data_IF_088294572511
#
_entry.id   IF_088294572511
#
_cell.length_a   1.000
_cell.length_b   1.000
_cell.length_c   1.000
_cell.angle_alpha   90.00
_cell.angle_beta   90.00
_cell.angle_gamma   90.00
#
_symmetry.space_group_name_H-M   'P 1'
#
loop_
_entity.id
_entity.type
_entity.pdbx_description
1 polymer ?
#
# COMPACT_ATOMS: atom_id res chain seq x y z
N UNK A 1 42.15 2.59 -21.27
CA UNK A 1 40.43 1.89 -21.17
C UNK A 1 40.40 1.74 -19.88
N UNK A 2 39.53 1.98 -18.65
CA UNK A 2 38.91 1.69 -17.66
C UNK A 2 37.63 0.11 -18.74
N UNK A 3 37.80 -1.02 -18.02
CA UNK A 3 36.67 -1.95 -19.22
C UNK A 3 35.18 -1.45 -18.20
N UNK A 4 34.10 -1.11 -19.44
CA UNK A 4 33.05 -1.01 -18.50
C UNK A 4 32.74 -2.07 -17.58
N UNK A 5 32.00 -1.28 -16.45
CA UNK A 5 31.87 -2.29 -15.23
C UNK A 5 31.19 -3.75 -16.02
N UNK A 6 31.36 -4.88 -15.95
CA UNK A 6 30.97 -6.30 -15.65
C UNK A 6 30.04 -6.37 -14.55
N UNK A 7 29.10 -5.75 -13.97
CA UNK A 7 28.34 -5.84 -13.26
C UNK A 7 26.81 -7.07 -14.04
N UNK A 8 26.55 -8.05 -13.29
CA UNK A 8 25.38 -8.50 -13.98
C UNK A 8 24.03 -7.57 -14.32
N UNK A 9 23.80 -7.83 -15.20
CA UNK A 9 22.35 -7.52 -16.03
C UNK A 9 21.49 -7.42 -14.64
N UNK A 10 21.44 -8.80 -14.10
CA UNK A 10 20.17 -9.14 -13.09
C UNK A 10 20.00 -8.10 -12.23
N UNK A 11 21.12 -6.82 -11.86
CA UNK A 11 20.76 -6.36 -10.97
C UNK A 11 20.51 -4.60 -11.26
N UNK A 12 20.91 -4.44 -12.71
CA UNK A 12 20.80 -3.00 -12.96
C UNK A 12 19.32 -2.39 -12.88
N UNK A 13 19.13 -1.16 -12.36
CA UNK A 13 17.62 -0.51 -12.59
C UNK A 13 17.15 -1.21 -11.20
N UNK A 14 17.85 -1.77 -10.00
CA UNK A 14 17.26 -2.29 -8.69
C UNK A 14 17.84 -1.60 -7.78
N UNK A 15 17.51 -1.00 -6.52
CA UNK A 15 17.99 -0.77 -5.43
C UNK A 15 16.98 -1.57 -4.28
N UNK A 16 17.90 -1.61 -3.04
CA UNK A 16 16.86 -2.36 -1.99
C UNK A 16 16.80 -1.39 -0.72
N UNK A 17 16.29 -1.62 -0.05
CA UNK A 17 15.73 -1.35 1.17
C UNK A 17 15.77 -2.23 2.04
N UNK A 18 16.34 -2.03 3.27
CA UNK A 18 16.35 -2.84 4.72
C UNK A 18 15.20 -2.90 5.05
N UNK A 19 14.17 -3.90 5.35
CA UNK A 19 13.55 -3.67 6.34
C UNK A 19 12.96 -4.80 7.57
N UNK A 20 12.62 -4.44 8.40
CA UNK A 20 12.81 -5.42 9.49
C UNK A 20 12.08 -6.68 9.36
N UNK A 21 10.99 -6.73 9.00
CA UNK A 21 9.80 -7.78 8.35
C UNK A 21 9.93 -8.22 7.45
N UNK A 22 10.76 -7.67 6.23
CA UNK A 22 10.85 -8.63 4.73
C UNK A 22 12.39 -8.76 4.67
N UNK A 23 13.57 -8.39 5.36
CA UNK A 23 14.83 -8.02 5.45
C UNK A 23 15.28 -7.43 4.06
N UNK A 24 14.85 -7.64 3.12
CA UNK A 24 15.24 -6.77 2.30
C UNK A 24 13.64 -6.51 1.15
N UNK A 25 13.27 -5.61 0.91
CA UNK A 25 12.57 -4.84 -0.07
C UNK A 25 13.57 -4.44 -1.21
N UNK A 26 12.95 -5.25 -2.81
CA UNK A 26 13.66 -4.03 -3.86
C UNK A 26 12.35 -3.10 -4.75
N UNK A 27 13.35 -2.20 -5.04
CA UNK A 27 12.61 -1.27 -6.01
C UNK A 27 12.95 -0.54 -6.79
N UNK A 28 12.60 -0.12 -8.73
CA UNK A 28 13.08 -0.08 -9.19
C UNK A 28 13.71 1.43 -9.13
N UNK A 29 14.34 1.44 -9.89
CA UNK A 29 15.56 2.63 -10.05
C UNK A 29 15.87 2.88 -11.40
N UNK A 30 16.24 4.25 -11.77
CA UNK A 30 16.55 4.52 -13.31
C UNK A 30 18.00 3.81 -13.56
N UNK A 31 17.49 2.53 -14.75
CA UNK A 31 18.65 1.99 -14.75
C UNK A 31 19.98 2.99 -15.84
N UNK A 32 21.16 2.29 -16.04
CA UNK A 32 22.33 3.02 -16.42
C UNK A 32 21.80 3.30 -18.13
N UNK A 33 21.90 4.69 -18.44
CA UNK A 33 21.80 5.34 -19.46
C UNK A 33 20.10 5.34 -19.98
N UNK A 34 19.04 5.25 -18.41
CA UNK A 34 18.06 5.73 -18.90
C UNK A 34 17.72 6.88 -18.78
N UNK A 35 18.15 8.23 -18.44
CA UNK A 35 18.38 9.29 -18.50
C UNK A 35 16.84 9.84 -18.63
N UNK A 36 15.69 9.91 -17.77
CA UNK A 36 14.49 10.50 -18.27
C UNK A 36 13.26 9.27 -17.91
N UNK A 37 14.28 7.72 -17.47
CA UNK A 37 13.02 6.54 -17.22
C UNK A 37 12.30 6.86 -15.84
N UNK A 38 10.87 6.78 -15.29
CA UNK A 38 10.25 7.29 -14.17
C UNK A 38 10.09 5.53 -13.75
N UNK A 39 10.68 5.62 -12.08
CA UNK A 39 10.24 4.40 -11.54
C UNK A 39 9.29 4.43 -10.49
N UNK A 40 9.96 3.45 -9.34
CA UNK A 40 9.27 3.35 -8.25
C UNK A 40 10.20 4.19 -7.32
N UNK A 41 11.10 4.61 -7.71
CA UNK A 41 12.28 5.53 -7.00
C UNK A 41 11.71 6.94 -6.85
N UNK A 42 11.39 7.42 -8.45
CA UNK A 42 10.21 8.76 -8.20
C UNK A 42 9.00 9.14 -7.54
N UNK A 43 8.77 7.90 -7.04
CA UNK A 43 7.36 7.82 -6.30
C UNK A 43 8.17 7.97 -4.90
N UNK A 44 8.47 7.18 -4.68
CA UNK A 44 8.89 7.18 -3.26
C UNK A 44 9.58 8.49 -3.23
N UNK A 45 10.98 8.95 -3.71
CA UNK A 45 10.94 10.18 -3.40
C UNK A 45 10.36 11.45 -3.69
N UNK A 46 9.12 11.23 -3.94
CA UNK A 46 7.99 12.69 -4.15
C UNK A 46 7.66 12.89 -2.85
N UNK A 47 7.70 14.56 -2.73
CA UNK A 47 7.21 14.96 -1.24
C UNK A 47 5.55 14.47 -0.89
N UNK A 48 4.90 13.63 -1.71
CA UNK A 48 3.57 12.80 -1.42
C UNK A 48 3.85 12.10 -0.71
N UNK A 49 4.78 11.17 -0.92
CA UNK A 49 5.12 9.60 -0.48
C UNK A 49 5.98 10.04 1.30
N UNK A 50 7.23 11.13 1.09
CA UNK A 50 7.87 11.51 1.62
C UNK A 50 6.91 11.62 2.88
N UNK A 51 6.23 12.79 2.93
CA UNK A 51 5.10 13.14 3.96
C UNK A 51 4.43 12.12 4.69
N UNK A 52 4.61 10.78 4.44
CA UNK A 52 4.18 9.53 5.39
C UNK A 52 4.99 9.23 6.06
N UNK A 53 6.06 10.08 6.57
CA UNK A 53 7.58 9.41 7.50
C UNK A 53 7.18 10.42 8.91
N UNK A 54 6.21 11.67 8.75
CA UNK A 54 5.73 12.31 9.54
C UNK A 54 4.12 11.61 10.14
N UNK A 55 3.80 10.25 9.53
CA UNK A 55 2.46 10.00 10.02
C UNK A 55 2.52 8.52 10.60
N UNK A 56 2.54 8.91 11.67
CA UNK A 56 2.43 7.61 12.56
C UNK A 56 1.79 6.48 12.50
N UNK A 57 1.97 5.79 12.55
CA UNK A 57 0.74 3.94 11.67
C UNK A 57 0.06 3.61 13.15
N UNK A 58 0.54 3.96 14.51
CA UNK A 58 -0.83 3.65 15.38
C UNK A 58 -1.04 4.73 16.05
N UNK A 59 -0.49 6.38 15.46
CA UNK A 59 -1.02 7.05 16.42
C UNK A 59 -0.75 7.51 17.70
N UNK A 60 -1.83 7.54 18.76
CA UNK A 60 -1.95 7.62 20.22
C UNK A 60 -1.36 6.67 20.51
N UNK A 61 -0.96 5.48 20.14
CA UNK A 61 -1.55 4.03 20.55
C UNK A 61 0.85 3.96 21.18
N UNK A 62 1.20 4.39 20.12
CA UNK A 62 2.24 5.07 20.63
C UNK A 62 2.72 5.36 22.01
N UNK A 63 1.66 6.17 22.19
CA UNK A 63 2.19 6.74 23.88
C UNK A 63 1.94 5.64 25.13
N UNK A 64 1.49 4.77 24.52
CA UNK A 64 1.02 3.31 25.23
C UNK A 64 2.16 2.19 25.00
N UNK A 65 2.73 2.35 23.61
CA UNK A 65 3.94 1.17 23.16
C UNK A 65 4.97 2.26 22.29
N UNK A 66 6.06 2.25 23.58
CA UNK A 66 6.87 3.65 22.65
C UNK A 66 7.46 2.87 21.86
N UNK A 67 8.09 1.74 21.74
CA UNK A 67 8.50 1.24 20.40
C UNK A 67 7.73 1.77 19.13
N UNK A 68 6.75 1.32 19.31
CA UNK A 68 5.59 1.98 18.13
C UNK A 68 5.58 3.41 17.44
N UNK A 69 7.08 3.81 16.85
CA UNK A 69 6.89 4.93 16.45
C UNK A 69 7.01 4.77 14.81
N UNK A 70 6.99 3.73 14.41
CA UNK A 70 6.62 3.41 12.89
C UNK A 70 5.91 4.18 12.47
N UNK A 71 5.95 4.46 10.71
CA UNK A 71 5.26 5.26 9.78
C UNK A 71 5.13 4.74 8.87
N UNK A 72 3.30 5.32 8.10
CA UNK A 72 2.96 4.90 7.25
C UNK A 72 3.85 4.93 6.31
N UNK A 73 5.07 5.38 5.97
CA UNK A 73 6.03 5.44 4.86
C UNK A 73 6.38 3.30 4.66
N UNK A 74 7.18 3.45 5.94
CA UNK A 74 7.13 1.67 6.11
C UNK A 74 6.52 1.01 5.62
N UNK A 75 5.26 1.27 6.06
CA UNK A 75 3.99 0.04 6.11
C UNK A 75 3.59 0.11 4.59
N UNK A 76 3.71 1.40 3.53
CA UNK A 76 3.55 1.46 2.18
C UNK A 76 4.39 0.71 1.25
N UNK A 77 5.92 0.73 2.14
CA UNK A 77 7.14 0.30 1.10
C UNK A 77 7.09 -1.33 1.78
N UNK A 78 6.47 -1.79 2.84
CA UNK A 78 6.21 -3.35 2.77
C UNK A 78 5.01 -3.88 2.00
N UNK A 79 3.86 -2.93 2.47
CA UNK A 79 2.91 -3.24 1.38
C UNK A 79 3.22 -3.61 -0.04
N UNK A 80 3.59 -2.57 -1.01
CA UNK A 80 4.36 -2.35 -1.58
C UNK A 80 4.87 -3.91 -2.27
N UNK A 81 6.43 -4.39 -1.31
CA UNK A 81 6.68 -5.65 -1.97
C UNK A 81 5.51 -6.94 -1.55
N UNK A 82 5.13 -7.02 -0.71
CA UNK A 82 3.98 -7.88 -0.61
C UNK A 82 2.79 -7.79 -1.85
N UNK A 83 2.72 -6.50 -2.19
CA UNK A 83 1.55 -6.68 -3.28
C UNK A 83 2.21 -7.32 -4.94
N UNK A 84 3.41 -7.10 -4.71
CA UNK A 84 4.72 -7.45 -5.84
C UNK A 84 4.45 -9.29 -5.92
N UNK A 85 4.45 -9.49 -4.58
CA UNK A 85 5.33 -11.00 -4.69
C UNK A 85 3.92 -11.64 -4.83
N UNK A 86 2.63 -11.43 -4.30
CA UNK A 86 1.29 -11.49 -5.08
C UNK A 86 1.09 -11.56 -6.33
N UNK A 87 1.29 -10.00 -7.08
CA UNK A 87 1.36 -10.17 -8.67
C UNK A 87 1.79 -11.37 -9.20
N UNK A 88 2.95 -11.57 -8.74
CA UNK A 88 3.99 -12.59 -9.70
C UNK A 88 3.41 -13.71 -9.34
N UNK A 89 2.75 -14.01 -8.31
CA UNK A 89 2.29 -15.68 -7.69
C UNK A 89 0.60 -16.07 -8.52
N UNK A 90 -0.28 -14.52 -8.36
CA UNK A 90 -1.59 -15.28 -9.00
C UNK A 90 -1.94 -14.48 -10.32
N UNK A 91 -0.58 -14.25 -11.10
CA UNK A 91 -0.84 -13.74 -12.81
C UNK A 91 -1.44 -15.17 -13.29
N UNK A 92 -0.80 -16.23 -13.10
CA UNK A 92 -1.13 -17.67 -13.79
C UNK A 92 -2.92 -17.96 -13.49
N UNK A 93 -3.09 -18.14 -12.57
CA UNK A 93 -4.13 -18.15 -12.42
C UNK A 93 -5.44 -16.45 -12.79
N UNK A 94 -4.72 -15.31 -12.40
CA UNK A 94 -5.85 -14.35 -13.16
C UNK A 94 -5.62 -14.63 -14.46
N UNK A 95 -4.85 -14.75 -15.47
CA UNK A 95 -4.54 -14.71 -16.85
C UNK A 95 -5.91 -16.33 -17.36
N UNK A 96 -5.10 -17.05 -16.50
CA UNK A 96 -6.83 -18.20 -16.41
C UNK A 96 -8.55 -17.95 -16.92
N UNK A 97 -8.64 -17.35 -15.84
CA UNK A 97 -9.80 -16.39 -15.68
C UNK A 97 -10.26 -15.48 -16.55
N UNK A 98 -9.22 -14.49 -16.81
CA UNK A 98 -9.41 -12.98 -17.74
C UNK A 98 -7.86 -13.52 -18.88
N UNK A 99 -8.32 -13.32 -20.20
CA UNK A 99 -7.31 -13.70 -20.56
C UNK A 99 -7.05 -12.54 -21.34
N UNK A 100 -7.93 -11.09 -21.31
CA UNK A 100 -7.50 -10.41 -21.84
C UNK A 100 -6.40 -9.13 -20.55
N UNK A 101 -5.93 -9.64 -19.49
CA UNK A 101 -5.27 -9.07 -18.41
C UNK A 101 -4.19 -9.22 -19.39
N UNK A 102 -3.34 -7.35 -18.66
CA UNK A 102 -1.69 -7.00 -19.33
C UNK A 102 -0.98 -8.16 -18.87
N UNK A 103 0.38 -7.99 -19.62
CA UNK A 103 1.45 -9.01 -19.18
C UNK A 103 1.40 -8.54 -17.74
N UNK A 104 2.79 -9.88 -17.57
CA UNK A 104 2.35 -10.19 -15.92
C UNK A 104 3.51 -9.14 -15.04
N UNK A 105 4.44 -8.38 -16.07
CA UNK A 105 5.04 -7.04 -15.42
C UNK A 105 4.19 -6.28 -15.06
N UNK A 106 3.79 -5.91 -16.04
CA UNK A 106 2.35 -4.92 -15.99
C UNK A 106 1.74 -4.91 -14.43
N UNK A 107 0.87 -6.12 -14.46
CA UNK A 107 0.26 -6.23 -13.21
C UNK A 107 1.08 -6.33 -12.10
N UNK A 108 2.52 -7.01 -11.98
CA UNK A 108 3.22 -6.64 -11.02
C UNK A 108 3.16 -5.15 -10.42
N UNK A 109 3.74 -4.82 -11.19
CA UNK A 109 3.90 -2.99 -11.00
C UNK A 109 2.80 -2.33 -10.82
N UNK A 110 1.73 -2.59 -11.26
CA UNK A 110 0.56 -2.08 -10.73
C UNK A 110 0.47 -2.36 -9.53
N UNK A 111 0.18 -3.95 -9.07
CA UNK A 111 0.12 -3.81 -7.77
C UNK A 111 1.19 -3.22 -7.02
N UNK A 112 2.50 -3.39 -7.20
CA UNK A 112 3.74 -2.92 -6.49
C UNK A 112 3.21 -0.95 -6.30
N UNK A 113 3.05 -0.57 -6.86
CA UNK A 113 2.39 0.95 -7.30
C UNK A 113 1.27 1.28 -6.28
N UNK A 114 0.38 0.48 -6.81
CA UNK A 114 -1.21 0.65 -5.62
C UNK A 114 -0.76 0.49 -4.28
N UNK A 115 -0.01 -0.56 -3.59
CA UNK A 115 0.35 -1.37 -2.26
C UNK A 115 0.87 0.42 -2.01
N UNK A 116 2.06 0.71 -2.85
CA UNK A 116 3.33 1.93 -2.76
C UNK A 116 2.33 3.05 -1.83
N UNK A 117 1.23 3.65 -3.05
CA UNK A 117 0.39 4.41 -2.94
C UNK A 117 -1.34 4.11 -1.82
N UNK A 118 -1.23 3.28 -1.85
CA UNK A 118 -2.96 3.18 -0.71
C UNK A 118 -3.13 4.06 -0.12
N UNK A 119 -2.09 4.37 1.03
CA UNK A 119 -2.19 5.08 2.19
C UNK A 119 -1.82 6.53 1.79
N UNK A 120 -1.37 6.87 0.83
CA UNK A 120 -1.00 8.60 0.26
C UNK A 120 -1.98 9.44 0.67
N UNK A 121 -2.81 9.34 0.83
CA UNK A 121 -4.18 9.94 1.22
C UNK A 121 -4.50 10.46 2.62
N UNK A 122 -3.84 9.49 3.39
CA UNK A 122 -3.71 10.12 4.79
C UNK A 122 -3.24 11.25 4.98
N UNK A 123 -4.28 11.44 6.69
CA UNK A 123 -3.66 12.82 7.30
C UNK A 123 -3.08 12.41 8.95
N UNK A 124 -2.70 13.20 9.44
CA UNK A 124 -2.42 13.32 10.50
C UNK A 124 -3.25 12.13 11.60
N UNK A 125 -2.95 11.30 12.27
CA UNK A 125 -3.82 10.34 13.29
C UNK A 125 -4.93 9.45 11.90
N UNK A 126 -4.38 9.82 10.69
CA UNK A 126 -4.87 8.21 10.08
C UNK A 126 -6.30 8.01 9.89
N UNK A 127 -6.86 7.41 10.47
CA UNK A 127 -8.91 7.47 10.48
C UNK A 127 -9.20 8.45 11.42
N UNK A 128 -8.86 9.07 12.25
CA UNK A 128 -9.39 9.91 13.11
C UNK A 128 -9.53 11.22 12.14
N UNK A 129 -8.40 11.71 11.50
CA UNK A 129 -8.20 12.57 10.82
C UNK A 129 -9.45 12.73 9.95
N UNK A 130 -10.03 11.60 9.22
CA UNK A 130 -11.42 11.67 8.32
C UNK A 130 -12.05 11.73 9.31
N UNK A 131 -11.91 10.97 10.24
CA UNK A 131 -13.57 11.05 11.47
C UNK A 131 -13.98 12.53 11.77
N UNK A 132 -12.71 13.21 11.61
CA UNK A 132 -13.03 14.27 13.32
C UNK A 132 -12.56 15.49 12.24
N UNK A 133 -12.11 15.62 10.90
CA UNK A 133 -11.69 16.85 10.21
C UNK A 133 -12.26 16.28 8.64
N UNK A 134 -11.87 15.21 7.77
CA UNK A 134 -12.33 15.16 6.04
C UNK A 134 -13.99 15.17 6.48
N UNK A 135 -14.77 14.47 7.67
CA UNK A 135 -16.34 14.25 7.55
C UNK A 135 -16.71 15.71 7.30
N UNK A 136 -16.37 17.12 7.61
CA UNK A 136 -17.16 17.86 6.90
C UNK A 136 -17.04 18.70 5.79
N UNK A 137 -16.19 17.38 4.85
CA UNK A 137 -16.08 18.12 3.55
C UNK A 137 -16.85 16.75 2.87
N UNK A 138 -16.97 15.77 3.35
CA UNK A 138 -17.39 14.34 2.97
C UNK A 138 -16.76 13.91 1.96
N UNK A 139 -15.24 13.57 2.97
CA UNK A 139 -14.21 13.44 1.85
C UNK A 139 -13.72 12.08 2.99
N UNK A 140 -12.89 11.42 2.32
CA UNK A 140 -12.01 10.25 3.00
C UNK A 140 -10.42 10.36 2.66
N UNK A 141 -9.64 9.50 3.59
CA UNK A 141 -8.32 9.37 2.98
C UNK A 141 -7.93 8.58 1.74
N UNK A 142 -9.29 8.05 1.25
CA UNK A 142 -9.36 7.29 0.18
C UNK A 142 -9.54 7.90 -1.46
N UNK A 143 -10.36 9.11 -0.94
CA UNK A 143 -10.74 10.10 -1.98
C UNK A 143 -9.80 10.80 -2.21
N UNK A 144 -8.49 11.69 -1.08
CA UNK A 144 -7.74 12.37 -1.30
C UNK A 144 -6.28 11.51 -1.89
N UNK A 145 -6.21 10.24 -1.67
CA UNK A 145 -5.31 9.08 -2.41
C UNK A 145 -5.50 9.35 -3.94
N UNK A 146 -6.72 8.89 -4.20
CA UNK A 146 -7.02 8.85 -5.74
C UNK A 146 -6.77 10.33 -6.12
N UNK A 147 -6.96 11.39 -5.43
CA UNK A 147 -6.58 12.88 -5.81
C UNK A 147 -5.47 13.08 -6.08
N UNK A 148 -4.62 12.74 -5.21
CA UNK A 148 -3.09 12.49 -5.38
C UNK A 148 -2.03 11.92 -6.07
N UNK A 149 -2.81 10.87 -6.45
CA UNK A 149 -2.73 9.57 -7.51
C UNK A 149 -2.41 10.20 -9.03
N UNK A 150 -4.21 10.46 -9.05
CA UNK A 150 -4.08 10.36 -10.18
C UNK A 150 -3.77 12.75 -10.88
N UNK A 151 -3.70 13.28 -9.94
CA UNK A 151 -3.61 14.60 -10.31
C UNK A 151 -1.85 15.27 -10.19
N UNK A 152 -1.17 14.57 -9.24
CA UNK A 152 -0.29 14.81 -8.44
C UNK A 152 0.99 13.73 -9.03
N UNK A 153 0.75 12.39 -9.04
CA UNK A 153 1.79 11.53 -9.17
C UNK A 153 1.72 11.13 -10.59
N UNK A 154 0.43 11.06 -11.44
CA UNK A 154 -0.49 10.96 -12.99
C UNK A 154 1.47 10.73 -13.57
N UNK A 155 1.49 11.99 -13.79
CA UNK A 155 2.68 12.12 -15.00
C UNK A 155 3.89 10.95 -15.08
N UNK A 156 4.09 10.57 -13.48
CA UNK A 156 5.53 9.56 -12.98
C UNK A 156 4.83 8.50 -13.54
N UNK A 157 3.59 7.86 -12.68
CA UNK A 157 2.86 6.71 -12.89
C UNK A 157 2.79 6.09 -14.80
N UNK A 158 2.50 7.44 -15.46
CA UNK A 158 1.86 6.82 -16.52
C UNK A 158 3.54 6.63 -17.36
N UNK A 159 4.56 6.93 -17.00
CA UNK A 159 6.08 6.99 -17.73
C UNK A 159 6.75 5.78 -17.09
N UNK A 160 6.02 4.97 -16.38
CA UNK A 160 6.68 3.54 -15.50
C UNK A 160 6.26 2.65 -16.90
N UNK A 161 7.23 2.19 -17.25
CA UNK A 161 7.69 0.60 -18.21
C UNK A 161 8.19 -0.43 -17.72
N UNK A 162 8.41 -0.85 -16.29
CA UNK A 162 8.73 -2.27 -16.22
C UNK A 162 8.08 -2.13 -14.72
N UNK A 163 8.50 -3.88 -13.99
CA UNK A 163 8.39 -3.58 -12.87
C UNK A 163 9.81 -4.42 -12.57
N UNK A 164 10.16 -4.88 -10.93
CA UNK A 164 11.49 -5.53 -11.11
C UNK A 164 11.87 -6.38 -11.44
N UNK A 165 10.76 -7.78 -12.17
CA UNK A 165 11.09 -8.72 -12.68
C UNK A 165 11.16 -8.02 -14.38
N UNK A 166 10.74 -7.49 -14.84
CA UNK A 166 11.53 -6.60 -16.42
C UNK A 166 10.49 -5.66 -17.09
N UNK A 167 11.12 -5.59 -18.02
CA UNK A 167 9.99 -4.50 -18.63
C UNK A 167 8.30 -4.92 -19.19
N UNK A 168 7.26 -3.86 -19.50
CA UNK A 168 6.45 -4.50 -19.88
C UNK A 168 6.56 -4.94 -21.44
N UNK A 169 5.08 -5.17 -21.69
CA UNK A 169 4.87 -5.22 -22.86
C UNK A 169 4.62 -4.38 -23.89
N UNK A 170 4.79 -4.42 -25.49
CA UNK A 170 5.32 -3.13 -25.98
C UNK A 170 3.63 -2.19 -25.73
N UNK A 171 3.63 -1.16 -25.67
CA UNK A 171 2.24 -0.40 -25.47
C UNK A 171 1.66 -0.27 -24.28
N UNK A 172 1.90 -1.04 -22.99
CA UNK A 172 1.52 -1.05 -22.22
C UNK A 172 2.46 0.11 -21.49
N UNK A 173 1.42 0.56 -20.31
CA UNK A 173 1.85 1.64 -19.58
C UNK A 173 0.48 1.80 -18.68
N UNK A 174 1.54 2.01 -17.47
CA UNK A 174 0.11 2.27 -16.31
C UNK A 174 -0.45 3.23 -16.29
N UNK A 175 -1.91 3.08 -15.95
CA UNK A 175 -3.07 4.04 -15.68
C UNK A 175 -3.10 4.62 -14.36
N UNK A 176 -2.50 6.04 -13.87
CA UNK A 176 -2.98 6.46 -12.52
C UNK A 176 -4.98 6.10 -11.99
N UNK A 177 -5.64 6.04 -12.91
CA UNK A 177 -7.05 5.39 -12.45
C UNK A 177 -7.03 4.57 -12.15
N UNK A 178 -6.34 3.53 -12.99
CA UNK A 178 -6.34 1.87 -12.61
C UNK A 178 -5.89 1.49 -10.70
N UNK A 179 -4.34 2.44 -11.08
CA UNK A 179 -4.14 2.15 -9.52
C UNK A 179 -4.99 3.18 -8.23
N UNK A 180 -6.06 4.10 -8.46
CA UNK A 180 -6.66 4.71 -7.58
C UNK A 180 -7.57 3.78 -7.34
N UNK A 181 -8.20 2.88 -8.64
CA UNK A 181 -9.51 1.93 -8.40
C UNK A 181 -9.07 1.05 -7.47
N UNK A 182 -7.68 0.93 -7.58
CA UNK A 182 -7.27 -0.16 -6.42
C UNK A 182 -7.17 -0.08 -5.61
N UNK A 183 -6.76 0.55 -4.95
CA UNK A 183 -6.93 1.02 -3.34
C UNK A 183 -8.12 1.77 -2.65
N UNK A 184 -9.29 1.96 -3.59
CA UNK A 184 -10.66 2.59 -3.09
C UNK A 184 -11.62 1.57 -3.02
N UNK A 185 -12.07 1.33 -1.53
CA UNK A 185 -13.88 0.56 -1.49
C UNK A 185 -14.34 0.53 -2.82
N UNK A 186 -14.93 -0.75 -3.24
CA UNK A 186 -15.82 -1.29 -4.57
C UNK A 186 -17.07 0.12 -3.93
N UNK A 187 -17.51 0.05 -5.46
CA UNK A 187 -19.19 1.06 -5.32
C UNK A 187 -19.62 0.57 -6.55
N UNK A 188 -21.02 0.91 -6.50
CA UNK A 188 -21.93 0.73 -7.51
C UNK A 188 -21.53 1.16 -9.03
N UNK A 189 -20.77 1.67 -9.34
CA UNK A 189 -19.93 1.96 -10.66
C UNK A 189 -19.50 1.02 -11.00
N UNK A 190 -18.52 0.18 -10.47
CA UNK A 190 -17.46 -0.58 -10.89
C UNK A 190 -18.04 -1.21 -11.92
N UNK A 191 -19.12 -1.64 -12.44
CA UNK A 191 -19.59 -1.99 -13.54
C UNK A 191 -18.65 -2.17 -15.13
N UNK A 192 -18.53 -0.80 -15.16
CA UNK A 192 -18.30 -0.36 -16.70
C UNK A 192 -16.22 -0.76 -16.41
N UNK A 193 -15.76 -1.59 -15.07
CA UNK A 193 -13.93 -1.57 -15.08
C UNK A 193 -14.01 -3.24 -15.45
N UNK A 194 -12.52 -3.28 -16.40
CA UNK A 194 -12.36 -4.60 -16.94
C UNK A 194 -12.27 -5.74 -15.62
N UNK A 195 -12.69 -6.83 -15.96
CA UNK A 195 -13.18 -8.17 -14.99
C UNK A 195 -11.56 -8.27 -13.94
N UNK A 196 -10.46 -8.27 -14.89
CA UNK A 196 -8.69 -8.66 -14.32
C UNK A 196 -9.13 -7.78 -13.26
N UNK A 197 -8.90 -5.96 -13.60
CA UNK A 197 -8.59 -5.44 -12.56
C UNK A 197 -9.44 -5.47 -11.22
N UNK A 198 -10.84 -5.67 -11.63
CA UNK A 198 -11.88 -5.85 -10.56
C UNK A 198 -11.23 -6.82 -9.62
N UNK A 199 -10.94 -7.97 -10.01
CA UNK A 199 -10.27 -9.44 -9.37
C UNK A 199 -9.19 -8.89 -8.80
N UNK A 200 -8.10 -8.14 -8.96
CA UNK A 200 -7.29 -7.43 -8.66
C UNK A 200 -7.71 -6.46 -7.17
N UNK A 201 -8.24 -6.10 -7.22
CA UNK A 201 -8.77 -4.94 -5.81
C UNK A 201 -9.33 -5.78 -5.01
N UNK A 202 -9.67 -7.09 -4.83
CA UNK A 202 -10.00 -8.00 -3.81
C UNK A 202 -8.60 -8.49 -2.77
N UNK A 203 -7.60 -8.00 -3.58
CA UNK A 203 -6.23 -7.85 -2.54
C UNK A 203 -6.01 -6.44 -1.57
N UNK A 204 -6.37 -5.61 -2.04
CA UNK A 204 -6.86 -4.45 -1.39
C UNK A 204 -8.35 -4.33 -0.41
N UNK A 205 -9.03 -4.70 -1.53
CA UNK A 205 -10.73 -5.11 -0.30
C UNK A 205 -10.97 -6.40 -0.43
N UNK A 206 -10.88 -6.81 1.05
CA UNK A 206 -10.79 -8.58 1.12
C UNK A 206 -10.34 -9.09 3.01
N UNK A 207 -10.65 -10.08 2.91
CA UNK A 207 -10.35 -10.54 4.09
C UNK A 207 -9.32 -10.32 4.50
N UNK A 208 -8.43 -10.81 3.76
CA UNK A 208 -7.03 -10.94 3.96
C UNK A 208 -6.42 -10.21 2.56
N UNK A 209 -5.87 -9.33 2.90
CA UNK A 209 -5.26 -8.10 1.62
C UNK A 209 -3.53 -7.57 2.02
N UNK A 210 -3.59 -7.54 1.07
CA UNK A 210 -1.92 -7.05 1.34
C UNK A 210 -1.16 -6.11 1.75
N UNK A 211 -2.04 -4.66 2.08
CA UNK A 211 -2.15 -4.04 3.31
C UNK A 211 -2.02 -4.49 4.55
N UNK A 212 -3.18 -5.43 5.18
CA UNK A 212 -3.40 -6.33 6.57
C UNK A 212 -1.84 -7.06 6.81
N UNK A 213 -1.90 -8.15 6.03
CA UNK A 213 -0.57 -8.75 5.49
C UNK A 213 0.32 -7.91 5.76
N UNK A 214 0.85 -6.46 6.04
CA UNK A 214 2.13 -5.69 6.12
C UNK A 214 2.06 -5.66 8.05
N UNK A 215 0.42 -4.84 7.85
CA UNK A 215 0.75 -3.89 9.29
C UNK A 215 0.19 -5.06 10.43
N UNK A 216 -0.21 -5.94 10.69
CA UNK A 216 -0.03 -7.05 11.10
C UNK A 216 1.11 -7.69 12.09
N UNK A 217 2.40 -7.54 11.28
CA UNK A 217 2.91 -8.16 11.47
C UNK A 217 3.94 -6.86 11.91
N UNK A 218 3.97 -5.99 11.15
CA UNK A 218 4.86 -4.87 11.41
C UNK A 218 4.21 -3.96 12.61
N UNK A 219 3.28 -4.03 13.27
CA UNK A 219 2.62 -3.60 14.53
C UNK A 219 3.09 -4.52 15.61
N UNK A 220 2.70 -5.51 15.56
CA UNK A 220 3.58 -6.91 16.13
C UNK A 220 5.03 -6.63 16.60
N UNK A 221 5.82 -6.60 15.51
CA UNK A 221 6.98 -6.40 15.78
C UNK A 221 7.37 -5.18 16.45
N UNK A 222 6.97 -4.12 16.01
CA UNK A 222 6.97 -2.77 16.71
C UNK A 222 6.82 -2.45 18.08
N UNK A 223 5.51 -2.73 18.06
CA UNK A 223 5.02 -2.76 19.73
C UNK A 223 5.44 -3.99 20.70
N UNK A 224 5.96 -4.70 19.87
CA UNK A 224 6.63 -6.05 20.86
C UNK A 224 5.75 -6.77 21.43
N UNK A 225 4.37 -7.01 20.82
CA UNK A 225 3.54 -7.65 20.92
C UNK A 225 3.36 -9.16 20.47
N UNK A 226 3.77 -10.31 21.10
CA UNK A 226 3.97 -11.13 20.32
C UNK A 226 2.82 -11.89 19.94
N UNK A 227 2.88 -12.26 18.67
CA UNK A 227 2.08 -12.90 17.75
C UNK A 227 2.25 -14.43 17.51
N UNK A 228 1.29 -15.09 17.40
CA UNK A 228 1.34 -16.71 16.11
C UNK A 228 2.45 -16.20 15.00
N UNK A 229 2.65 -17.03 14.76
CA UNK A 229 3.28 -16.89 13.28
C UNK A 229 2.63 -16.76 12.18
N UNK A 230 2.63 -15.72 11.45
CA UNK A 230 1.83 -15.36 10.25
C UNK A 230 2.56 -15.89 9.26
N UNK A 231 2.03 -16.99 8.84
CA UNK A 231 2.72 -17.78 7.54
C UNK A 231 1.97 -16.68 6.65
N UNK A 232 2.74 -15.87 5.66
CA UNK A 232 2.37 -15.17 4.45
C UNK A 232 2.59 -15.98 3.34
N UNK A 233 3.82 -17.00 3.14
CA UNK A 233 4.43 -17.78 2.13
C UNK A 233 3.46 -18.52 1.77
N UNK A 234 2.56 -19.52 3.23
CA UNK A 234 1.71 -20.65 2.86
C UNK A 234 0.05 -19.97 2.17
N UNK A 235 0.00 -18.56 3.06
CA UNK A 235 -1.30 -18.15 2.53
C UNK A 235 -1.01 -17.68 1.22
N UNK A 236 -0.17 -16.71 0.81
CA UNK A 236 0.05 -16.56 -0.87
C UNK A 236 0.16 -17.46 -1.66
N UNK A 237 0.54 -18.99 -1.42
CA UNK A 237 0.97 -20.37 -2.01
C UNK A 237 -0.21 -20.93 -2.58
N UNK A 238 -1.73 -20.71 -1.32
CA UNK A 238 -2.45 -21.21 -1.33
C UNK A 238 -3.37 -20.70 -1.87
N UNK A 239 -3.34 -19.48 -2.28
CA UNK A 239 -4.60 -18.39 -2.78
C UNK A 239 -4.33 -18.80 -4.57
N UNK A 240 -5.22 -18.23 -4.79
CA UNK A 240 -5.84 -18.40 -6.53
C UNK A 240 -6.91 -17.28 -7.00
N UNK A 241 -6.80 -17.17 -7.95
CA UNK A 241 -8.11 -16.24 -8.89
C UNK A 241 -9.08 -17.48 -9.48
N UNK A 242 -10.40 -17.46 -9.25
CA UNK A 242 -11.44 -18.69 -9.80
C UNK A 242 -12.66 -17.57 -10.51
N UNK A 243 -13.04 -18.40 -11.45
CA UNK A 243 -14.64 -17.30 -12.32
C UNK A 243 -15.04 -16.34 -10.86
N UNK A 244 -15.54 -17.31 -9.77
CA UNK A 244 -15.84 -16.14 -8.93
C UNK A 244 -15.03 -15.05 -8.08
N UNK A 245 -13.46 -15.10 -8.04
CA UNK A 245 -12.80 -14.25 -7.42
C UNK A 245 -12.12 -14.69 -6.82
N UNK A 246 -11.14 -13.99 -6.29
CA UNK A 246 -9.94 -14.67 -5.26
C UNK A 246 -10.26 -16.04 -4.34
N UNK A 247 -10.05 -17.07 -4.13
CA UNK A 247 -10.25 -17.73 -3.53
C UNK A 247 -8.91 -18.49 -2.52
N UNK A 248 -9.00 -19.54 -1.87
CA UNK A 248 -8.22 -20.01 -0.94
C UNK A 248 -8.44 -21.49 -0.84
N UNK A 249 -7.30 -22.28 -1.21
CA UNK A 249 -7.43 -23.88 -1.40
C UNK A 249 -7.46 -23.69 0.08
N UNK A 250 -7.96 -25.24 0.64
CA UNK A 250 -8.95 -25.34 2.10
C UNK A 250 -7.20 -26.09 2.95
N UNK A 251 -6.30 -26.08 1.89
CA UNK A 251 -4.94 -26.38 2.59
C UNK A 251 -4.15 -25.49 3.26
N UNK A 252 -4.43 -24.35 2.81
CA UNK A 252 -4.27 -22.75 3.58
C UNK A 252 -5.09 -22.24 4.66
N UNK A 253 -6.48 -23.14 4.53
CA UNK A 253 -7.37 -22.49 5.99
C UNK A 253 -6.20 -22.50 7.48
N UNK A 254 -5.49 -23.39 7.82
CA UNK A 254 -4.61 -22.92 8.86
C UNK A 254 -4.38 -21.38 9.32
N UNK A 255 -3.46 -21.04 7.80
CA UNK A 255 -2.70 -20.27 7.44
C UNK A 255 -3.48 -18.93 7.81
N UNK A 256 -4.99 -18.81 7.30
CA UNK A 256 -5.43 -17.71 7.23
C UNK A 256 -5.98 -17.73 8.58
N UNK A 257 -6.17 -18.74 9.67
CA UNK A 257 -7.15 -18.84 10.67
C UNK A 257 -6.09 -18.37 11.39
N UNK A 258 -4.67 -18.39 11.51
CA UNK A 258 -3.45 -17.92 12.43
C UNK A 258 -3.30 -16.51 12.15
N UNK A 259 -3.83 -15.95 10.89
CA UNK A 259 -3.48 -14.40 9.91
C UNK A 259 -4.41 -13.76 10.73
N UNK A 260 -5.70 -14.48 11.02
CA UNK A 260 -7.56 -13.58 11.51
C UNK A 260 -7.12 -13.24 13.16
N UNK A 261 -6.69 -14.79 13.82
CA UNK A 261 -6.39 -14.78 14.98
C UNK A 261 -5.36 -13.42 15.31
N UNK A 262 -4.47 -13.63 14.46
CA UNK A 262 -3.49 -12.26 15.07
C UNK A 262 -4.08 -11.24 14.73
N UNK A 263 -4.32 -11.13 13.24
CA UNK A 263 -5.60 -9.24 13.96
C UNK A 263 -6.52 -9.40 14.83
N UNK A 264 -7.13 -9.95 14.85
CA UNK A 264 -8.53 -10.17 16.14
C UNK A 264 -7.49 -9.79 17.16
N UNK A 265 -6.09 -10.27 17.72
CA UNK A 265 -5.31 -9.83 19.08
C UNK A 265 -4.65 -8.63 18.82
N UNK A 266 -4.33 -8.09 17.97
CA UNK A 266 -4.25 -6.70 17.93
C UNK A 266 -5.21 -5.88 18.02
N UNK A 267 -6.28 -6.20 17.77
CA UNK A 267 -7.22 -5.08 17.65
C UNK A 267 -7.50 -5.14 19.20
N UNK A 268 -7.89 -6.23 19.85
CA UNK A 268 -7.86 -6.70 21.71
C UNK A 268 -7.32 -6.06 22.41
N UNK A 269 -5.56 -5.91 22.02
CA UNK A 269 -4.71 -5.58 22.76
C UNK A 269 -3.99 -4.31 22.72
N UNK A 270 -3.84 -3.90 21.05
CA UNK A 270 -2.56 -2.83 20.92
C UNK A 270 -3.90 -1.49 20.81
N UNK A 271 -5.03 -1.86 19.31
CA UNK A 271 -5.32 -0.88 18.80
C UNK A 271 -7.05 -0.33 19.79
N UNK A 272 -7.42 -1.14 20.13
CA UNK A 272 -8.30 -0.86 21.59
C UNK A 272 -8.03 -1.09 22.72
N UNK A 273 -6.79 -1.10 23.00
CA UNK A 273 -5.96 -0.81 24.83
C UNK A 273 -7.04 0.26 25.25
N UNK A 274 -7.22 0.00 26.79
CA UNK A 274 -7.92 1.41 27.22
C UNK A 274 -7.42 2.78 27.43
N UNK A 275 -6.18 2.85 27.58
CA UNK A 275 -5.24 3.82 27.80
C UNK A 275 -5.28 4.26 26.42
N UNK A 276 -4.97 3.82 24.82
CA UNK A 276 -4.89 4.24 23.48
C UNK A 276 -6.76 5.07 23.33
N UNK A 277 -7.39 4.37 24.12
CA UNK A 277 -9.00 4.50 23.74
C UNK A 277 -9.13 6.12 24.60
N UNK A 278 -8.31 6.18 25.95
CA UNK A 278 -9.06 7.16 26.76
C UNK A 278 -7.74 8.58 26.27
N UNK A 279 -6.94 8.51 25.41
CA UNK A 279 -6.08 9.56 24.70
C UNK A 279 -6.80 9.87 23.44
N UNK A 280 -7.19 8.53 22.71
CA UNK A 280 -7.97 9.29 21.68
C UNK A 280 -9.47 10.02 21.81
N UNK A 281 -10.17 9.80 22.78
CA UNK A 281 -11.45 10.68 23.52
C UNK A 281 -11.09 11.97 23.53
N UNK A 282 -10.36 12.11 24.35
CA UNK A 282 -9.37 13.63 24.74
C UNK A 282 -8.90 14.15 23.48
N UNK A 283 -8.09 13.72 22.87
CA UNK A 283 -7.89 14.03 21.47
C UNK A 283 -9.14 14.69 20.57
N UNK A 284 -10.22 14.18 20.95
CA UNK A 284 -11.26 14.33 20.04
C UNK A 284 -11.83 15.82 20.21
N UNK A 285 -11.97 15.98 21.77
CA UNK A 285 -12.08 17.14 22.15
C UNK A 285 -11.77 18.29 22.01
N UNK A 286 -10.59 18.44 21.54
CA UNK A 286 -9.88 19.57 20.49
C UNK A 286 -9.12 19.32 19.16
N UNK A 287 -9.20 18.13 18.52
CA UNK A 287 -8.73 18.13 17.17
C UNK A 287 -9.48 19.15 16.19
N UNK A 288 -10.88 18.81 16.41
CA UNK A 288 -11.74 19.81 14.81
C UNK A 288 -10.80 20.51 14.90
N UNK A 289 -11.07 21.61 16.80
CA UNK A 289 -10.77 22.77 16.68
C UNK A 289 -9.35 23.30 16.23
N UNK A 290 -8.70 22.16 16.75
CA UNK A 290 -6.86 22.86 16.32
C UNK A 290 -6.84 22.69 14.58
N UNK A 291 -7.07 21.54 13.94
CA UNK A 291 -7.46 21.30 12.48
C UNK A 291 -7.98 22.32 12.06
N UNK A 292 -8.84 22.61 12.64
CA UNK A 292 -9.55 24.28 12.07
C UNK A 292 -8.78 25.62 11.60
N UNK A 293 -7.25 25.86 12.64
CA UNK A 293 -6.18 26.29 12.62
C UNK A 293 -5.05 26.00 11.50
N UNK A 294 -4.95 25.09 12.03
CA UNK A 294 -3.84 24.73 10.96
C UNK A 294 -4.28 24.32 9.63
N UNK A 295 -5.29 23.67 9.04
CA UNK A 295 -5.61 23.57 7.52
C UNK A 295 -6.97 24.32 7.77
N UNK A 296 -7.19 25.30 7.45
CA UNK A 296 -8.32 26.25 7.46
C UNK A 296 -9.19 25.77 6.06
N UNK A 297 -8.91 24.80 5.20
CA UNK A 297 -8.43 24.88 3.66
C UNK A 297 -9.53 23.51 3.47
N UNK A 298 -10.35 23.11 2.14
CA UNK A 298 -10.85 22.30 1.96
C UNK A 298 -9.19 21.55 1.60
N UNK A 299 -8.83 20.03 1.44
CA UNK A 299 -7.80 19.64 1.14
C UNK A 299 -7.79 19.18 -0.31
N UNK A 300 -8.92 18.40 -0.75
CA UNK A 300 -9.04 18.47 -1.86
C UNK A 300 -9.09 19.37 -3.00
N UNK A 301 -9.45 20.86 -3.14
CA UNK A 301 -9.29 21.79 -3.37
C UNK A 301 -7.97 22.55 -3.48
N UNK A 302 -6.95 22.20 -2.46
CA UNK A 302 -5.83 23.11 -2.44
C UNK A 302 -4.60 21.45 -1.71
N UNK A 303 -4.77 20.64 -2.32
CA UNK A 303 -3.57 19.06 -1.88
C UNK A 303 -2.49 19.93 -1.38
N UNK A 304 -1.83 20.90 -2.64
CA UNK A 304 -0.70 21.21 -1.30
C UNK A 304 -0.73 21.85 -0.42
N UNK A 305 -1.79 21.31 0.10
CA UNK A 305 -1.51 22.13 1.93
C UNK A 305 -1.60 20.53 2.74
N UNK A 306 -1.91 19.86 2.24
CA UNK A 306 -1.58 18.29 2.80
C UNK A 306 -0.13 18.27 3.08
N UNK A 307 0.76 18.84 2.22
CA UNK A 307 2.54 18.43 2.21
C UNK A 307 3.05 19.50 3.83
N UNK A 308 2.52 20.59 4.03
CA UNK A 308 2.79 21.16 5.25
C UNK A 308 2.21 20.42 6.59
#
# INVERSE_FOLDING_TARGET
>A
MKSPNEFATAYQGLALIADPIYRYATFTVPAAGGEGEKTEKDLIDSPWLQRLRRIYQLQSARWVYPAAEHTRFQHSLGTMHIAGEFGCHLYRSLREVCPDVPSQNYVEELLRVAGLLHDVGHGPYGHFFDDHFLDRYGLTHEDLGRLIIVRKLGRIITRIRRSPSGPFAAGEALDPEAVAFLIKMPDERDAAIPRWLQLLRQLFSGTYTVDNLDYVQRDAFMTGFSLDIVDMARLRFYTFYTRAGLALHQAGISALSRFLNARLNLYANVYFHRTTRALDLQLQEIFRDTMGLILPVNPAEIPEAYLN
#
